data_IF_921222629264
#
_entry.id   IF_921222629264
#
_cell.length_a   1.000
_cell.length_b   1.000
_cell.length_c   1.000
_cell.angle_alpha   90.00
_cell.angle_beta   90.00
_cell.angle_gamma   90.00
#
_symmetry.space_group_name_H-M   'P 1'
#
loop_
_entity.id
_entity.type
_entity.pdbx_description
1 polymer ?
#
# COMPACT_ATOMS: atom_id res chain seq x y z
N UNK A 1 -23.49 -21.29 28.83
CA UNK A 1 -22.61 -19.56 28.65
C UNK A 1 -21.18 -19.86 28.41
N UNK A 2 -20.74 -19.08 27.39
CA UNK A 2 -19.61 -19.87 26.94
C UNK A 2 -18.57 -18.19 27.72
N UNK A 3 -17.40 -19.02 28.31
CA UNK A 3 -16.77 -18.01 29.44
C UNK A 3 -16.12 -17.08 28.38
N UNK A 4 -15.96 -15.82 28.86
CA UNK A 4 -15.35 -14.70 28.45
C UNK A 4 -14.49 -14.86 27.98
N UNK A 5 -13.50 -15.77 28.33
CA UNK A 5 -11.97 -15.96 27.91
C UNK A 5 -12.19 -17.08 26.38
N UNK A 6 -13.11 -17.52 26.81
CA UNK A 6 -12.90 -18.61 25.37
C UNK A 6 -13.81 -17.64 24.29
N UNK A 7 -14.83 -17.28 24.30
CA UNK A 7 -15.53 -15.97 23.21
C UNK A 7 -14.48 -15.16 22.77
N UNK A 8 -13.55 -14.35 24.13
CA UNK A 8 -12.24 -13.47 23.11
C UNK A 8 -11.28 -14.29 22.47
N UNK A 9 -11.15 -15.70 22.49
CA UNK A 9 -10.49 -16.47 21.96
C UNK A 9 -10.96 -16.87 20.48
N UNK A 10 -12.43 -16.94 20.31
CA UNK A 10 -13.12 -17.53 19.45
C UNK A 10 -13.25 -16.48 18.26
N UNK A 11 -13.61 -15.17 18.95
CA UNK A 11 -13.24 -13.81 18.11
C UNK A 11 -11.89 -13.63 17.64
N UNK A 12 -11.04 -13.81 18.51
CA UNK A 12 -9.71 -13.64 17.63
C UNK A 12 -9.29 -14.50 16.68
N UNK A 13 -9.04 -15.48 16.58
CA UNK A 13 -9.56 -16.80 15.56
C UNK A 13 -10.58 -16.39 14.65
N UNK A 14 -11.74 -16.25 14.33
CA UNK A 14 -11.96 -15.60 13.35
C UNK A 14 -11.59 -14.48 12.77
N UNK A 15 -11.29 -13.03 13.29
CA UNK A 15 -10.92 -11.79 12.60
C UNK A 15 -9.55 -12.36 12.10
N UNK A 16 -8.65 -13.13 12.70
CA UNK A 16 -7.34 -13.45 12.23
C UNK A 16 -7.61 -14.04 10.76
N UNK A 17 -8.51 -15.28 11.02
CA UNK A 17 -8.71 -16.15 9.85
C UNK A 17 -9.54 -15.79 8.19
N UNK A 18 -10.04 -14.40 8.87
CA UNK A 18 -11.04 -13.51 7.95
C UNK A 18 -9.87 -12.90 7.24
N UNK A 19 -8.74 -12.02 8.30
CA UNK A 19 -7.93 -11.04 7.05
C UNK A 19 -6.80 -11.93 6.66
N UNK A 20 -6.44 -13.59 6.58
CA UNK A 20 -5.55 -14.50 5.91
C UNK A 20 -6.75 -14.53 4.37
N UNK A 21 -7.96 -14.86 4.94
CA UNK A 21 -9.40 -15.26 3.98
C UNK A 21 -9.06 -13.95 2.94
N UNK A 22 -9.13 -12.67 3.25
CA UNK A 22 -9.14 -11.45 2.57
C UNK A 22 -8.07 -11.31 1.77
N UNK A 23 -6.80 -11.52 2.56
CA UNK A 23 -5.53 -11.82 1.54
C UNK A 23 -5.48 -12.32 0.49
N UNK A 24 -5.80 -14.10 0.70
CA UNK A 24 -6.06 -14.94 -0.24
C UNK A 24 -7.24 -14.72 -1.17
N UNK A 25 -8.15 -14.17 -0.97
CA UNK A 25 -9.00 -13.69 -2.16
C UNK A 25 -8.81 -12.19 -3.17
N UNK A 26 -7.60 -11.52 -2.50
CA UNK A 26 -7.03 -10.56 -2.99
C UNK A 26 -6.66 -10.33 -4.82
N UNK A 27 -6.12 -11.60 -4.72
CA UNK A 27 -6.08 -11.74 -5.97
C UNK A 27 -7.06 -11.98 -7.60
N UNK A 28 -8.01 -12.37 -6.99
CA UNK A 28 -8.75 -13.07 -7.60
C UNK A 28 -10.28 -11.87 -8.10
N UNK A 29 -11.05 -11.70 -6.52
CA UNK A 29 -12.15 -11.34 -6.10
C UNK A 29 -11.93 -9.96 -5.24
N UNK A 30 -11.44 -8.68 -5.46
CA UNK A 30 -11.34 -7.71 -4.54
C UNK A 30 -12.19 -7.41 -4.09
N UNK A 31 -13.89 -7.47 -4.21
CA UNK A 31 -14.73 -7.22 -3.91
C UNK A 31 -15.27 -8.03 -2.34
N UNK A 32 -15.13 -9.41 -2.70
CA UNK A 32 -15.46 -10.36 -1.62
C UNK A 32 -13.59 -9.86 -0.52
N UNK A 33 -12.69 -10.29 -0.93
CA UNK A 33 -11.57 -9.69 0.18
C UNK A 33 -12.13 -8.55 0.88
N UNK A 34 -12.55 -7.27 0.28
CA UNK A 34 -13.21 -6.30 1.26
C UNK A 34 -14.37 -6.62 2.01
N UNK A 35 -15.39 -7.43 1.73
CA UNK A 35 -15.99 -8.22 2.69
C UNK A 35 -15.62 -8.93 3.61
N UNK A 36 -14.86 -9.76 3.61
CA UNK A 36 -14.08 -10.42 4.29
C UNK A 36 -13.00 -9.63 5.86
N UNK A 37 -12.56 -8.48 4.73
CA UNK A 37 -12.57 -7.69 5.83
C UNK A 37 -12.93 -6.78 6.67
N UNK A 38 -14.45 -6.60 5.82
CA UNK A 38 -15.09 -5.81 6.90
C UNK A 38 -16.20 -6.50 7.71
N UNK A 39 -15.76 -8.40 7.40
CA UNK A 39 -16.75 -8.59 8.40
C UNK A 39 -15.76 -9.15 9.92
N UNK A 40 -14.30 -9.19 9.24
CA UNK A 40 -13.22 -9.20 10.41
C UNK A 40 -13.32 -7.90 10.91
N UNK A 41 -13.67 -6.52 10.62
CA UNK A 41 -13.44 -5.31 11.42
C UNK A 41 -15.03 -5.54 12.41
N UNK A 42 -16.06 -6.01 12.25
CA UNK A 42 -17.24 -5.96 12.45
C UNK A 42 -17.13 -7.17 13.77
N UNK A 43 -16.38 -8.35 13.81
CA UNK A 43 -16.47 -9.03 14.64
C UNK A 43 -15.28 -8.27 15.41
N UNK A 44 -14.11 -7.91 15.09
CA UNK A 44 -13.04 -7.36 15.99
C UNK A 44 -13.69 -5.82 16.78
N UNK A 45 -14.60 -5.17 16.21
CA UNK A 45 -15.54 -3.99 17.34
C UNK A 45 -16.29 -4.66 18.01
N UNK A 46 -17.03 -6.02 17.98
CA UNK A 46 -17.33 -6.41 18.92
C UNK A 46 -16.55 -7.10 20.31
N UNK A 47 -15.21 -7.83 19.67
CA UNK A 47 -14.57 -8.06 20.85
C UNK A 47 -14.07 -6.86 21.67
N UNK A 48 -13.75 -5.98 20.99
CA UNK A 48 -13.64 -4.26 21.66
C UNK A 48 -14.33 -4.06 22.73
N UNK A 49 -15.61 -4.03 22.11
CA UNK A 49 -16.50 -3.64 23.12
C UNK A 49 -16.65 -4.54 23.99
N UNK A 50 -16.55 -5.37 23.93
CA UNK A 50 -16.74 -6.76 25.11
C UNK A 50 -15.15 -7.27 26.20
N UNK A 51 -14.13 -6.33 25.64
CA UNK A 51 -12.94 -6.56 26.29
C UNK A 51 -12.16 -5.30 26.21
N UNK A 52 -12.17 -3.88 26.16
CA UNK A 52 -11.70 -2.11 25.96
C UNK A 52 -10.38 -2.77 26.35
N UNK A 53 -10.26 -2.53 27.95
CA UNK A 53 -8.99 -2.72 28.35
C UNK A 53 -8.01 -3.74 27.91
N UNK A 54 -8.22 -4.72 27.00
CA UNK A 54 -7.37 -5.66 26.47
C UNK A 54 -6.59 -5.35 25.13
N UNK A 55 -8.19 -4.62 24.76
CA UNK A 55 -6.98 -4.04 23.29
C UNK A 55 -6.97 -2.80 22.79
N UNK A 56 -7.35 -2.01 23.72
CA UNK A 56 -6.77 -0.43 23.67
C UNK A 56 -5.60 -0.04 24.47
N UNK A 57 -4.86 -0.66 25.42
CA UNK A 57 -3.73 0.01 26.33
C UNK A 57 -2.37 -1.03 25.42
N UNK A 58 -2.51 -1.58 24.73
CA UNK A 58 -1.31 -2.09 23.78
C UNK A 58 -0.38 -1.01 22.84
N UNK A 59 0.58 -1.35 22.43
CA UNK A 59 1.46 -0.31 21.28
C UNK A 59 0.88 0.03 20.40
N UNK A 60 0.28 -0.59 19.50
CA UNK A 60 -0.34 -0.93 18.59
C UNK A 60 -1.84 0.38 17.92
N UNK A 61 -2.66 0.52 19.65
CA UNK A 61 -3.50 1.69 19.74
C UNK A 61 -3.18 2.80 18.62
N UNK A 62 -2.07 3.35 18.52
CA UNK A 62 -1.81 4.57 17.86
C UNK A 62 -1.95 4.70 16.48
N UNK A 63 -1.44 3.27 15.91
CA UNK A 63 -1.77 2.93 14.39
C UNK A 63 -3.47 2.77 14.43
N UNK A 64 -4.14 2.43 14.93
CA UNK A 64 -5.34 2.16 15.02
C UNK A 64 -5.98 3.27 14.88
N UNK A 65 -6.07 4.04 16.01
CA UNK A 65 -6.20 5.48 16.43
C UNK A 65 -6.41 6.43 15.51
N UNK A 66 -4.83 6.51 14.95
CA UNK A 66 -4.73 7.32 13.57
C UNK A 66 -5.36 7.08 12.69
N UNK A 67 -5.45 5.45 12.20
CA UNK A 67 -5.92 5.29 11.04
C UNK A 67 -7.83 5.09 11.09
N UNK A 68 -8.13 5.25 12.26
CA UNK A 68 -9.63 5.30 12.57
C UNK A 68 -9.77 6.95 12.33
N UNK A 69 -9.41 7.62 12.90
CA UNK A 69 -9.31 9.40 13.06
C UNK A 69 -9.36 9.69 11.42
N UNK A 70 -8.21 9.40 10.46
CA UNK A 70 -8.23 9.33 9.32
C UNK A 70 -9.53 9.03 8.28
N UNK A 71 -9.81 7.73 8.71
CA UNK A 71 -10.92 6.81 7.65
C UNK A 71 -12.17 7.27 8.17
N UNK A 72 -12.57 8.17 9.40
CA UNK A 72 -13.77 9.11 9.81
C UNK A 72 -13.52 10.23 8.99
N UNK A 73 -12.48 10.80 9.38
CA UNK A 73 -12.55 12.32 8.18
C UNK A 73 -12.82 11.92 6.63
N UNK A 74 -12.32 10.87 5.95
CA UNK A 74 -12.51 10.48 4.62
C UNK A 74 -13.86 10.04 4.20
N UNK A 75 -14.47 9.56 5.28
CA UNK A 75 -15.65 8.97 5.01
C UNK A 75 -16.98 10.12 5.38
N UNK A 76 -16.58 10.72 6.46
CA UNK A 76 -17.75 12.01 6.68
C UNK A 76 -17.71 13.14 5.25
N UNK A 77 -16.06 13.25 4.52
CA UNK A 77 -15.99 13.94 3.47
C UNK A 77 -16.66 13.86 2.40
N UNK A 78 -16.73 12.43 2.57
CA UNK A 78 -17.73 11.65 1.16
C UNK A 78 -19.10 11.64 0.93
N UNK A 79 -19.66 11.99 2.67
CA UNK A 79 -21.11 12.05 2.97
C UNK A 79 -21.41 13.45 3.03
N UNK A 80 -20.37 14.38 3.38
CA UNK A 80 -21.07 15.76 3.19
C UNK A 80 -20.77 16.61 1.68
N UNK A 81 -19.90 15.58 0.96
CA UNK A 81 -19.99 16.52 -0.32
C UNK A 81 -20.56 15.85 -1.80
N UNK A 82 -20.57 13.95 -1.56
CA UNK A 82 -20.89 13.51 -2.40
C UNK A 82 -22.79 13.67 -2.82
N UNK A 83 -23.09 14.63 -3.52
CA UNK A 83 -24.10 14.74 -3.95
C UNK A 83 -24.93 13.62 -4.81
N UNK A 84 -26.13 13.31 -5.31
CA UNK A 84 -27.05 12.32 -6.35
C UNK A 84 -26.43 12.79 -7.55
N UNK A 85 -26.03 14.40 -8.06
CA UNK A 85 -26.06 14.91 -9.26
C UNK A 85 -24.87 15.45 -9.52
N UNK A 86 -23.53 14.87 -8.98
CA UNK A 86 -22.15 14.99 -8.81
C UNK A 86 -21.79 14.19 -10.60
N UNK A 87 -20.63 14.85 -11.24
CA UNK A 87 -20.27 14.56 -12.43
C UNK A 87 -19.10 13.57 -12.07
N UNK A 88 -18.66 13.53 -10.56
CA UNK A 88 -17.22 12.93 -10.02
C UNK A 88 -18.02 11.88 -9.38
N UNK A 89 -18.88 11.18 -9.28
CA UNK A 89 -20.06 9.82 -8.36
C UNK A 89 -18.26 8.31 -8.28
N UNK A 90 -17.57 8.56 -9.45
CA UNK A 90 -16.83 7.11 -9.47
C UNK A 90 -14.81 7.64 -8.30
N UNK A 91 -15.15 8.75 -8.20
CA UNK A 91 -14.28 9.42 -7.20
C UNK A 91 -14.39 9.38 -6.08
N UNK A 92 -15.86 9.88 -5.96
CA UNK A 92 -16.31 9.93 -4.56
C UNK A 92 -16.51 8.09 -4.02
N UNK A 93 -16.67 7.18 -4.65
CA UNK A 93 -16.97 5.97 -4.63
C UNK A 93 -15.80 5.41 -4.43
N UNK A 94 -14.77 5.87 -4.80
CA UNK A 94 -13.51 5.33 -4.48
C UNK A 94 -13.03 5.61 -2.93
N UNK A 95 -12.91 6.89 -2.99
CA UNK A 95 -12.61 7.64 -1.58
C UNK A 95 -13.46 6.97 -0.67
N UNK A 96 -14.97 6.89 -0.69
CA UNK A 96 -15.58 5.71 0.07
C UNK A 96 -15.34 4.22 0.30
N UNK A 97 -14.98 4.11 -0.38
CA UNK A 97 -14.01 2.38 -0.46
C UNK A 97 -12.81 2.28 0.19
N UNK A 98 -12.57 2.82 0.09
CA UNK A 98 -10.64 2.96 0.96
C UNK A 98 -11.11 3.88 2.06
N UNK A 99 -12.09 4.84 2.86
CA UNK A 99 -12.22 5.43 3.95
C UNK A 99 -13.07 3.88 4.67
N UNK A 100 -13.50 3.02 3.88
CA UNK A 100 -14.39 1.71 4.77
C UNK A 100 -13.50 0.53 5.25
N UNK A 101 -12.81 0.31 3.89
CA UNK A 101 -11.55 -0.58 4.34
C UNK A 101 -10.85 -0.25 5.31
N UNK A 102 -10.31 1.53 5.73
CA UNK A 102 -9.17 2.04 6.60
C UNK A 102 -10.03 2.26 8.11
N UNK A 103 -11.66 2.19 7.77
CA UNK A 103 -12.10 1.97 9.08
C UNK A 103 -12.22 0.51 10.02
N UNK A 104 -12.77 -0.30 9.08
CA UNK A 104 -12.24 -1.80 9.46
C UNK A 104 -11.18 -2.27 9.93
N UNK A 105 -10.08 -1.85 9.07
CA UNK A 105 -8.67 -2.06 9.62
C UNK A 105 -8.64 -1.26 10.70
N UNK A 106 -9.24 -0.70 11.10
CA UNK A 106 -8.73 0.31 12.25
C UNK A 106 -8.95 -0.28 13.76
N UNK A 107 -10.60 -1.36 13.41
CA UNK A 107 -10.76 -1.86 14.13
C UNK A 107 -10.14 -3.56 14.47
N UNK A 108 -9.60 -3.94 13.17
CA UNK A 108 -9.30 -5.00 13.15
C UNK A 108 -7.62 -5.66 13.89
N UNK A 109 -6.50 -4.42 13.51
CA UNK A 109 -5.59 -3.99 14.02
C UNK A 109 -5.32 -4.57 15.24
N UNK A 110 -6.14 -3.85 16.78
CA UNK A 110 -5.85 -4.44 18.03
C UNK A 110 -5.67 -5.57 18.51
N UNK A 111 -6.87 -6.39 17.72
CA UNK A 111 -7.14 -8.03 18.15
C UNK A 111 -6.53 -8.72 17.26
N UNK A 112 -6.48 -8.43 16.09
CA UNK A 112 -5.28 -9.36 15.28
C UNK A 112 -3.92 -9.37 16.48
N UNK A 113 -3.32 -8.50 16.57
CA UNK A 113 -2.38 -7.83 17.39
C UNK A 113 -1.89 -8.08 18.53
N UNK A 114 -2.94 -8.78 19.25
CA UNK A 114 -3.29 -9.00 20.89
C UNK A 114 -2.40 -10.55 20.99
N UNK A 115 -1.35 -10.78 21.89
CA UNK A 115 -0.66 -12.08 21.96
C UNK A 115 -1.28 -13.17 22.68
N UNK A 116 -0.91 -14.09 21.91
CA UNK A 116 -1.81 -15.46 22.21
C UNK A 116 -0.82 -16.71 22.52
N UNK A 117 -0.84 -17.39 23.76
CA UNK A 117 0.30 -18.34 23.97
C UNK A 117 0.10 -19.58 23.26
N UNK A 118 -1.26 -20.44 22.90
CA UNK A 118 -1.81 -21.17 22.88
C UNK A 118 -1.33 -22.17 21.54
N UNK A 119 -0.73 -20.72 20.30
CA UNK A 119 -0.37 -21.09 19.04
C UNK A 119 0.33 -20.66 18.16
N UNK A 120 1.48 -20.15 19.04
CA UNK A 120 2.46 -19.01 18.32
C UNK A 120 3.36 -20.17 17.13
N UNK A 121 3.33 -21.02 17.53
CA UNK A 121 4.30 -22.06 15.99
C UNK A 121 3.33 -22.22 15.22
N UNK A 122 2.16 -22.34 15.16
CA UNK A 122 1.24 -22.50 14.07
C UNK A 122 0.80 -21.17 13.37
N UNK A 123 0.70 -20.73 14.37
CA UNK A 123 0.13 -18.83 13.36
C UNK A 123 1.27 -18.01 12.39
N UNK A 124 2.89 -18.46 12.70
CA UNK A 124 4.05 -18.46 12.36
C UNK A 124 4.18 -19.17 11.11
N UNK A 125 3.92 -20.22 11.02
CA UNK A 125 3.96 -21.18 9.75
C UNK A 125 2.61 -20.73 9.27
N UNK A 126 1.40 -20.60 9.36
CA UNK A 126 0.30 -20.02 8.72
C UNK A 126 1.06 -18.62 7.82
N UNK A 127 1.06 -17.85 8.21
CA UNK A 127 1.87 -16.34 8.00
C UNK A 127 2.82 -16.64 7.32
N UNK A 128 3.75 -17.73 7.15
CA UNK A 128 4.48 -17.98 6.19
C UNK A 128 3.89 -18.60 4.86
N UNK A 129 3.23 -19.35 4.93
CA UNK A 129 2.68 -19.66 3.83
C UNK A 129 1.82 -19.03 3.03
N UNK A 130 1.01 -18.15 3.71
CA UNK A 130 0.36 -17.27 3.16
C UNK A 130 0.91 -16.24 2.32
N UNK A 131 2.06 -15.62 3.13
CA UNK A 131 2.43 -15.09 2.72
C UNK A 131 3.49 -15.15 1.49
N UNK A 132 3.93 -16.45 0.98
CA UNK A 132 4.61 -16.81 0.13
C UNK A 132 3.77 -17.68 -0.61
N UNK A 133 2.52 -18.13 -1.05
CA UNK A 133 1.59 -18.21 -1.18
C UNK A 133 1.23 -17.08 -2.35
N UNK A 134 0.44 -15.84 -1.79
CA UNK A 134 0.52 -14.54 -2.38
C UNK A 134 1.14 -14.06 -2.73
N UNK A 135 1.93 -14.14 -2.41
CA UNK A 135 3.15 -13.89 -3.10
C UNK A 135 3.65 -14.31 -4.65
N UNK A 136 3.51 -15.72 -4.56
CA UNK A 136 3.77 -16.45 -6.00
C UNK A 136 2.81 -16.59 -6.65
N UNK A 137 1.36 -16.34 -6.07
CA UNK A 137 0.27 -16.39 -7.40
C UNK A 137 0.06 -14.71 -8.39
N UNK A 138 0.42 -13.87 -7.42
CA UNK A 138 1.10 -12.67 -7.90
C UNK A 138 2.05 -12.28 -8.63
N UNK A 139 3.12 -13.09 -8.66
CA UNK A 139 4.70 -13.32 -9.34
C UNK A 139 3.88 -13.72 -10.74
N UNK A 140 3.36 -15.14 -10.64
CA UNK A 140 2.80 -16.04 -11.73
C UNK A 140 1.63 -15.46 -12.40
N UNK A 141 0.75 -14.54 -11.63
CA UNK A 141 0.00 -13.78 -12.69
C UNK A 141 0.42 -12.61 -13.74
N UNK A 142 1.54 -11.88 -12.76
CA UNK A 142 2.21 -11.27 -13.80
C UNK A 142 3.26 -11.16 -14.82
N UNK A 143 4.03 -12.53 -14.23
CA UNK A 143 4.88 -13.24 -15.39
C UNK A 143 3.74 -13.52 -16.95
N UNK A 144 2.81 -13.90 -16.26
CA UNK A 144 1.66 -14.81 -17.10
C UNK A 144 1.42 -14.04 -18.18
N UNK A 145 0.62 -12.53 -17.62
CA UNK A 145 0.26 -10.97 -18.05
C UNK A 145 1.40 -10.82 -19.51
N UNK A 146 2.36 -10.34 -19.29
CA UNK A 146 3.40 -9.99 -19.79
C UNK A 146 4.30 -10.96 -20.63
N UNK A 147 5.05 -12.29 -20.36
CA UNK A 147 5.14 -13.10 -20.95
C UNK A 147 4.77 -14.09 -21.57
N UNK A 148 3.52 -14.76 -21.73
CA UNK A 148 2.73 -15.34 -22.15
C UNK A 148 1.51 -14.53 -22.91
N UNK A 149 0.65 -13.69 -22.68
CA UNK A 149 -0.25 -13.23 -23.34
C UNK A 149 0.44 -11.55 -24.34
N UNK A 150 1.76 -11.82 -23.38
CA UNK A 150 2.15 -11.09 -24.42
C UNK A 150 1.80 -9.05 -24.13
N UNK A 151 0.97 -9.00 -22.80
CA UNK A 151 -0.27 -7.68 -22.60
C UNK A 151 1.34 -6.79 -22.66
N UNK A 152 1.38 -5.41 -23.51
CA UNK A 152 1.93 -4.34 -22.85
C UNK A 152 2.34 -4.21 -21.75
N UNK A 153 1.55 -4.41 -20.58
CA UNK A 153 2.07 -4.26 -18.85
C UNK A 153 1.23 -5.23 -18.44
N UNK A 154 1.78 -5.72 -17.48
CA UNK A 154 1.33 -6.81 -16.70
C UNK A 154 0.34 -4.84 -15.64
N UNK A 155 -1.00 -5.36 -15.49
CA UNK A 155 -2.26 -4.86 -15.11
C UNK A 155 -2.95 -5.40 -13.79
N UNK A 156 -2.89 -6.36 -13.93
CA UNK A 156 -3.42 -7.27 -13.21
C UNK A 156 -5.11 -7.40 -13.45
N UNK A 157 -5.77 -7.99 -13.17
CA UNK A 157 -7.39 -7.97 -13.30
C UNK A 157 -7.72 -7.43 -11.98
N UNK A 158 -7.28 -6.53 -11.38
CA UNK A 158 -8.01 -5.55 -10.54
C UNK A 158 -9.14 -4.86 -10.82
N UNK A 159 -10.63 -5.19 -9.93
CA UNK A 159 -11.83 -4.40 -9.87
C UNK A 159 -11.28 -3.13 -10.03
N UNK A 160 -12.38 -2.04 -11.08
CA UNK A 160 -12.66 -0.92 -11.24
C UNK A 160 -11.87 0.01 -11.71
N UNK A 161 -11.02 -0.81 -12.72
CA UNK A 161 -10.22 -0.63 -13.83
C UNK A 161 -8.71 0.07 -13.08
N UNK A 162 -7.85 -0.72 -12.85
CA UNK A 162 -6.80 -0.53 -12.36
C UNK A 162 -5.77 -0.55 -13.33
N UNK A 163 -4.99 0.84 -13.40
CA UNK A 163 -3.90 1.11 -14.27
C UNK A 163 -2.94 0.35 -13.54
N UNK A 164 -2.06 -0.37 -14.64
CA UNK A 164 -0.77 -1.13 -14.12
C UNK A 164 0.05 -0.15 -13.05
N UNK A 165 -0.04 0.38 -12.44
CA UNK A 165 0.49 2.04 -11.31
C UNK A 165 -0.51 1.13 -9.87
N UNK A 166 -1.18 0.26 -9.86
CA UNK A 166 -2.02 -0.26 -8.79
C UNK A 166 -1.45 -1.64 -8.84
N UNK A 167 -1.13 -2.18 -9.94
CA UNK A 167 -0.89 -3.79 -9.59
C UNK A 167 1.13 -3.82 -9.05
N UNK A 168 1.49 -2.67 -9.85
CA UNK A 168 3.16 -2.19 -9.24
C UNK A 168 3.23 -2.01 -7.72
N UNK A 169 1.82 -1.17 -6.86
CA UNK A 169 1.85 -1.22 -5.44
C UNK A 169 1.57 -2.29 -4.97
N UNK A 170 0.43 -3.42 -5.26
CA UNK A 170 -0.17 -3.92 -4.84
C UNK A 170 0.86 -5.54 -4.68
N UNK A 171 1.65 -5.80 -5.70
CA UNK A 171 2.84 -6.51 -5.40
C UNK A 171 4.23 -6.08 -4.79
N UNK A 172 4.13 -5.01 -4.83
CA UNK A 172 5.39 -5.09 -3.68
C UNK A 172 4.89 -4.91 -2.05
N UNK A 173 3.23 -4.15 -1.69
CA UNK A 173 3.23 -4.75 -0.05
C UNK A 173 2.92 -6.16 -0.45
N UNK A 174 2.90 -6.95 -0.94
CA UNK A 174 2.04 -8.65 -0.65
C UNK A 174 4.28 -8.87 -0.71
N UNK A 175 4.99 -8.32 -1.20
CA UNK A 175 6.29 -8.54 -1.25
C UNK A 175 6.82 -7.99 -0.49
N UNK A 176 6.54 -7.24 0.45
CA UNK A 176 7.35 -6.89 1.44
C UNK A 176 6.47 -7.31 2.92
N UNK A 177 5.64 -7.99 3.05
CA UNK A 177 5.00 -9.08 3.45
C UNK A 177 5.78 -9.83 3.54
N UNK A 178 6.31 -11.00 2.24
CA UNK A 178 6.26 -11.66 2.22
C UNK A 178 8.42 -11.69 2.45
N UNK A 179 9.12 -10.90 2.17
CA UNK A 179 10.36 -10.63 2.75
C UNK A 179 10.46 -10.54 4.07
N UNK A 180 9.75 -9.74 5.02
CA UNK A 180 9.50 -9.43 6.26
C UNK A 180 9.01 -11.18 7.20
N UNK A 181 8.25 -11.53 6.23
CA UNK A 181 7.88 -12.92 6.93
C UNK A 181 9.18 -14.10 6.89
N UNK A 182 9.53 -13.97 5.90
CA UNK A 182 10.80 -14.97 5.86
C UNK A 182 12.01 -14.36 6.31
N UNK A 183 12.62 -12.70 6.56
CA UNK A 183 13.58 -12.50 7.59
C UNK A 183 13.22 -12.67 8.91
N UNK A 184 11.93 -12.50 9.53
CA UNK A 184 11.39 -13.05 10.63
C UNK A 184 11.15 -14.52 11.00
N UNK A 185 11.03 -15.37 10.60
CA UNK A 185 10.73 -17.21 10.48
C UNK A 185 11.38 -17.72 9.99
N UNK A 186 11.78 -17.40 8.71
CA UNK A 186 13.16 -18.28 8.51
C UNK A 186 14.33 -18.77 8.89
N UNK A 187 15.07 -19.53 9.21
CA UNK A 187 16.43 -19.77 9.73
C UNK A 187 17.06 -20.69 8.68
N UNK A 188 17.37 -21.38 8.13
CA UNK A 188 17.98 -21.90 7.32
C UNK A 188 17.41 -21.68 5.67
N UNK A 189 18.25 -21.53 5.01
CA UNK A 189 17.90 -20.89 3.61
C UNK A 189 16.95 -19.67 3.39
N UNK A 190 17.28 -18.32 4.68
CA UNK A 190 16.96 -16.99 4.78
C UNK A 190 17.13 -16.20 3.19
N UNK A 191 18.48 -15.81 3.44
CA UNK A 191 19.03 -14.97 2.77
C UNK A 191 18.88 -15.68 1.08
N UNK A 192 19.29 -16.93 0.81
CA UNK A 192 18.75 -17.52 -0.56
C UNK A 192 17.06 -16.87 -0.71
N UNK A 193 16.50 -17.29 0.23
CA UNK A 193 14.79 -17.26 -0.42
C UNK A 193 14.82 -15.47 -0.61
N UNK A 194 15.39 -14.47 0.11
CA UNK A 194 15.07 -13.29 0.43
C UNK A 194 15.74 -12.83 -1.33
N UNK A 195 16.62 -13.43 -1.45
CA UNK A 195 17.16 -12.71 -2.92
C UNK A 195 16.31 -13.52 -3.89
N UNK A 196 15.34 -14.83 -3.98
CA UNK A 196 14.90 -15.38 -5.37
C UNK A 196 13.66 -14.78 -5.39
N UNK A 197 13.12 -14.29 -4.14
CA UNK A 197 11.70 -13.70 -3.67
C UNK A 197 11.88 -12.44 -4.20
N UNK A 198 12.55 -11.39 -3.83
CA UNK A 198 12.93 -10.28 -3.84
C UNK A 198 13.26 -9.61 -5.33
N UNK A 199 14.22 -10.46 -6.20
CA UNK A 199 14.23 -10.57 -7.67
C UNK A 199 13.00 -11.22 -8.81
N UNK A 200 12.23 -11.96 -8.19
CA UNK A 200 11.36 -12.67 -8.80
C UNK A 200 10.37 -11.14 -8.63
N UNK A 201 10.10 -10.10 -7.67
CA UNK A 201 9.31 -9.56 -7.47
C UNK A 201 9.53 -8.04 -8.04
N UNK A 202 10.50 -8.20 -8.57
CA UNK A 202 11.42 -6.93 -9.36
C UNK A 202 11.28 -7.43 -10.30
N UNK A 203 10.84 -8.38 -11.52
CA UNK A 203 10.57 -8.95 -12.58
C UNK A 203 9.35 -8.60 -12.31
N UNK A 204 7.94 -9.32 -11.65
CA UNK A 204 6.73 -8.77 -11.62
C UNK A 204 6.55 -7.56 -11.83
N UNK A 205 7.01 -6.42 -11.01
CA UNK A 205 6.99 -5.05 -10.50
C UNK A 205 7.11 -4.41 -12.04
N UNK A 206 8.56 -4.85 -12.45
CA UNK A 206 9.04 -3.94 -13.59
C UNK A 206 8.02 -4.38 -15.37
N UNK A 207 7.34 -5.65 -15.22
CA UNK A 207 6.44 -6.08 -15.86
C UNK A 207 4.94 -5.06 -16.36
N UNK A 208 5.13 -4.38 -15.09
CA UNK A 208 3.87 -3.50 -14.88
C UNK A 208 4.25 -2.27 -15.90
N UNK A 209 5.36 -1.86 -15.92
CA UNK A 209 5.93 -0.50 -16.71
C UNK A 209 5.71 0.52 -15.63
N UNK A 210 5.74 0.11 -14.21
CA UNK A 210 5.50 1.40 -13.62
C UNK A 210 6.52 2.27 -13.34
N UNK A 211 7.01 3.65 -13.49
CA UNK A 211 7.84 3.94 -12.97
C UNK A 211 8.44 4.32 -11.87
N UNK A 212 7.55 4.04 -10.90
CA UNK A 212 7.62 4.75 -9.71
C UNK A 212 8.09 3.09 -8.51
N UNK A 213 7.38 1.97 -9.60
CA UNK A 213 7.88 0.67 -9.35
C UNK A 213 9.34 0.23 -9.43
N UNK A 214 9.56 0.11 -10.73
CA UNK A 214 10.93 0.16 -11.16
C UNK A 214 12.21 0.75 -10.16
N UNK A 215 11.80 2.12 -9.99
CA UNK A 215 13.17 2.97 -8.72
C UNK A 215 12.92 2.47 -7.78
N UNK A 216 11.62 2.83 -7.12
CA UNK A 216 11.32 2.40 -5.83
C UNK A 216 11.71 1.16 -5.06
N UNK A 217 11.28 -0.20 -5.81
CA UNK A 217 10.90 -1.05 -5.33
C UNK A 217 13.10 -1.45 -5.19
N UNK A 218 13.80 -1.29 -6.05
CA UNK A 218 15.44 -1.61 -5.94
C UNK A 218 16.03 -1.14 -4.62
N UNK A 219 15.20 0.28 -4.16
CA UNK A 219 15.53 0.78 -3.01
C UNK A 219 15.48 -0.03 -2.21
N UNK A 220 13.93 -0.12 -1.70
CA UNK A 220 12.99 -1.22 -0.76
C UNK A 220 14.12 -2.84 -0.30
N UNK A 221 14.76 -3.32 -1.77
CA UNK A 221 15.54 -4.44 -1.82
C UNK A 221 17.10 -3.67 -1.20
N UNK A 222 17.47 -2.30 -1.46
CA UNK A 222 18.71 -2.36 -0.93
C UNK A 222 18.63 -2.68 0.62
N UNK A 223 17.84 -1.67 0.87
CA UNK A 223 17.91 -1.07 2.12
C UNK A 223 17.58 -2.67 3.33
N UNK A 224 16.31 -3.45 2.83
CA UNK A 224 16.31 -5.04 2.89
C UNK A 224 17.89 -5.81 3.11
N UNK A 225 18.83 -5.92 2.09
CA UNK A 225 19.76 -6.36 2.36
C UNK A 225 20.99 -5.85 3.16
N UNK A 226 20.90 -4.45 2.90
CA UNK A 226 21.85 -3.81 3.89
C UNK A 226 21.60 -4.07 5.12
N UNK A 227 20.36 -4.46 5.44
CA UNK A 227 20.63 -5.16 7.57
C UNK A 227 20.69 -6.37 7.49
N UNK A 228 20.09 -7.23 6.53
CA UNK A 228 20.25 -8.65 6.63
C UNK A 228 21.50 -9.14 6.47
N UNK A 229 22.33 -8.78 5.52
CA UNK A 229 23.87 -9.42 5.19
C UNK A 229 24.62 -8.76 6.40
N UNK A 230 24.60 -7.99 7.27
CA UNK A 230 24.97 -7.67 8.25
C UNK A 230 25.26 -8.59 9.16
N UNK A 231 23.92 -9.73 9.16
CA UNK A 231 23.58 -10.97 10.20
C UNK A 231 24.24 -11.93 10.21
N UNK A 232 24.87 -12.33 8.92
CA UNK A 232 25.71 -13.31 8.20
C UNK A 232 27.44 -13.00 7.89
N UNK A 233 27.94 -14.45 7.88
CA UNK A 233 29.25 -14.54 7.97
C UNK A 233 30.06 -13.84 6.35
N UNK A 234 31.42 -13.73 6.63
CA UNK A 234 31.50 -12.87 5.53
C UNK A 234 31.60 -13.72 4.50
N UNK A 235 31.89 -14.77 4.20
CA UNK A 235 31.71 -16.02 3.37
C UNK A 235 29.93 -15.44 2.65
N UNK A 236 29.31 -15.98 3.23
CA UNK A 236 27.86 -15.97 2.77
C UNK A 236 27.55 -14.55 2.30
N UNK A 237 28.49 -13.81 2.53
CA UNK A 237 28.09 -11.88 2.46
C UNK A 237 28.66 -12.03 1.10
N UNK A 238 30.07 -12.65 0.65
CA UNK A 238 30.08 -12.30 -0.28
C UNK A 238 29.55 -12.97 -1.61
N UNK A 239 29.20 -14.25 -1.50
CA UNK A 239 28.40 -15.18 -2.52
C UNK A 239 27.12 -14.27 -2.17
N UNK A 240 26.15 -13.79 -1.43
CA UNK A 240 25.09 -13.02 -1.90
C UNK A 240 25.17 -11.89 -2.30
N UNK A 241 26.25 -11.01 -2.34
CA UNK A 241 26.33 -9.85 -2.69
C UNK A 241 26.56 -10.06 -4.72
N UNK A 242 27.27 -11.17 -4.68
CA UNK A 242 27.78 -11.63 -6.37
C UNK A 242 26.20 -11.93 -7.04
N UNK A 243 26.00 -13.06 -6.16
CA UNK A 243 24.53 -12.96 -6.59
C UNK A 243 23.51 -12.12 -6.55
N UNK A 244 23.16 -10.91 -6.21
CA UNK A 244 22.28 -9.81 -6.36
C UNK A 244 22.72 -9.14 -7.55
N UNK A 245 24.02 -9.00 -7.54
CA UNK A 245 24.60 -8.43 -8.97
C UNK A 245 24.50 -9.59 -10.24
N UNK A 246 24.77 -10.69 -10.27
CA UNK A 246 24.02 -11.67 -11.14
C UNK A 246 22.84 -11.77 -11.64
N UNK A 247 21.51 -11.45 -10.47
CA UNK A 247 20.13 -11.50 -11.08
C UNK A 247 19.93 -9.64 -11.31
N UNK A 248 20.40 -9.29 -10.79
CA UNK A 248 20.14 -7.56 -11.39
C UNK A 248 20.80 -7.39 -12.95
N UNK A 249 21.82 -7.65 -13.43
CA UNK A 249 22.28 -8.03 -14.30
C UNK A 249 20.98 -9.06 -15.55
N UNK A 250 20.70 -10.00 -14.84
CA UNK A 250 19.83 -11.04 -15.31
C UNK A 250 18.62 -10.25 -15.76
N UNK A 251 17.82 -9.54 -14.74
CA UNK A 251 16.63 -8.87 -15.04
C UNK A 251 16.83 -7.63 -15.81
N UNK A 252 17.64 -6.97 -15.45
CA UNK A 252 18.15 -5.48 -16.82
C UNK A 252 18.44 -5.86 -18.04
N UNK A 253 18.41 -7.20 -18.57
CA UNK A 253 19.26 -7.81 -19.78
C UNK A 253 17.33 -8.15 -19.88
N UNK A 254 16.33 -9.44 -19.52
CA UNK A 254 15.42 -9.43 -19.46
C UNK A 254 14.03 -8.07 -19.70
N UNK A 255 14.34 -7.09 -19.10
CA UNK A 255 13.79 -5.90 -18.91
C UNK A 255 14.64 -4.50 -19.81
N UNK A 256 14.96 -5.23 -20.68
CA UNK A 256 15.77 -4.04 -21.26
C UNK A 256 14.85 -3.07 -22.06
N UNK A 257 13.82 -4.18 -23.05
CA UNK A 257 13.12 -3.27 -23.63
C UNK A 257 11.94 -2.36 -23.28
N UNK A 258 11.24 -2.79 -22.33
CA UNK A 258 10.41 -1.97 -20.95
C UNK A 258 10.88 -0.94 -20.57
N UNK A 259 12.17 -0.88 -19.85
CA UNK A 259 12.90 -0.09 -18.69
C UNK A 259 13.29 0.98 -19.88
N UNK A 260 13.96 0.75 -21.25
CA UNK A 260 14.75 1.89 -22.25
C UNK A 260 13.46 2.65 -22.51
N UNK A 261 12.05 1.76 -22.91
CA UNK A 261 10.81 2.66 -23.15
C UNK A 261 10.78 3.98 -22.54
N UNK A 262 10.92 3.45 -20.96
CA UNK A 262 10.36 4.28 -20.34
C UNK A 262 11.08 5.25 -19.88
N UNK A 263 12.09 5.39 -20.03
CA UNK A 263 13.80 6.25 -19.91
C UNK A 263 13.14 7.26 -21.12
N UNK A 264 13.10 6.99 -22.16
CA UNK A 264 13.07 7.43 -23.36
C UNK A 264 11.24 8.42 -22.99
N UNK A 265 10.25 7.78 -23.47
CA UNK A 265 9.21 8.41 -22.71
C UNK A 265 9.62 9.53 -21.79
N UNK A 266 10.07 9.49 -21.02
CA UNK A 266 10.34 10.55 -19.49
C UNK A 266 11.10 11.54 -20.28
N UNK A 267 12.09 10.90 -20.91
CA UNK A 267 12.69 12.40 -21.33
C UNK A 267 12.37 13.20 -22.57
N UNK A 268 11.25 12.44 -23.02
CA UNK A 268 10.24 13.32 -24.14
C UNK A 268 9.10 13.98 -23.45
N UNK A 269 9.08 13.57 -22.35
CA UNK A 269 8.05 14.31 -21.33
C UNK A 269 8.63 15.02 -20.76
N UNK A 270 9.45 15.58 -20.47
CA UNK A 270 10.81 16.60 -19.71
C UNK A 270 10.64 17.43 -21.08
N UNK A 271 11.19 17.20 -22.37
CA UNK A 271 11.53 17.92 -23.58
C UNK A 271 9.96 19.14 -23.27
N UNK A 272 9.11 18.07 -24.07
CA UNK A 272 7.66 18.90 -23.64
C UNK A 272 6.82 19.81 -22.66
N UNK A 273 7.77 19.25 -21.37
CA UNK A 273 7.03 20.26 -20.60
C UNK A 273 7.98 21.61 -20.29
N UNK A 274 9.14 21.35 -20.99
CA UNK A 274 9.97 22.59 -21.21
C UNK A 274 9.93 23.59 -22.64
N UNK A 275 9.06 23.17 -23.59
CA UNK A 275 8.22 23.92 -24.17
C UNK A 275 6.85 24.08 -24.26
N UNK A 276 6.45 24.23 -22.27
CA UNK A 276 5.31 24.43 -22.22
C UNK A 276 3.95 23.57 -22.60
N UNK A 277 4.18 22.35 -23.16
CA UNK A 277 3.47 21.67 -23.37
C UNK A 277 2.89 20.36 -21.76
N UNK A 278 2.23 20.83 -21.23
CA UNK A 278 1.81 20.06 -19.83
C UNK A 278 0.90 18.65 -20.40
N UNK A 279 0.68 18.51 -21.30
CA UNK A 279 -0.38 17.46 -21.49
C UNK A 279 0.81 15.56 -21.94
N UNK A 280 1.55 15.92 -20.96
CA UNK A 280 2.44 14.72 -21.17
C UNK A 280 2.05 13.59 -19.86
N UNK A 281 2.67 12.55 -19.58
CA UNK A 281 2.16 11.74 -18.50
C UNK A 281 3.37 12.73 -17.02
N UNK A 282 4.30 12.96 -17.19
CA UNK A 282 5.21 13.97 -16.35
C UNK A 282 4.82 15.24 -16.27
N UNK A 283 4.34 15.91 -17.32
CA UNK A 283 3.97 17.28 -17.94
C UNK A 283 2.62 17.20 -16.73
N UNK A 284 1.75 16.63 -17.06
CA UNK A 284 0.67 16.91 -16.66
C UNK A 284 0.34 16.68 -15.03
N UNK A 285 1.61 15.78 -13.93
CA UNK A 285 1.61 15.54 -12.85
C UNK A 285 1.80 16.59 -12.27
N UNK A 286 2.95 17.34 -12.86
CA UNK A 286 3.45 18.97 -12.28
C UNK A 286 2.51 19.79 -12.46
N UNK A 287 1.79 19.75 -13.74
CA UNK A 287 0.52 20.82 -13.42
C UNK A 287 -0.31 20.67 -12.13
N UNK A 288 -0.96 19.07 -12.59
CA UNK A 288 -2.02 19.02 -11.17
C UNK A 288 -1.33 18.87 -9.63
N UNK A 289 0.14 18.90 -9.41
CA UNK A 289 0.52 19.22 -7.90
C UNK A 289 0.65 21.19 -8.09
N UNK A 290 0.91 21.58 -8.70
CA UNK A 290 0.86 23.47 -8.75
C UNK A 290 -0.97 23.67 -8.62
N UNK A 291 -1.49 23.28 -9.59
CA UNK A 291 -2.98 23.38 -9.38
C UNK A 291 -4.12 22.81 -8.50
N UNK A 292 -3.19 21.57 -7.91
CA UNK A 292 -4.10 21.19 -6.71
C UNK A 292 -3.43 21.84 -5.30
N UNK A 293 -2.80 22.80 -5.01
CA UNK A 293 -1.56 23.09 -4.01
C UNK A 293 -2.29 24.49 -4.12
N UNK A 294 -2.29 25.20 -5.16
CA UNK A 294 -3.21 26.40 -5.41
C UNK A 294 -4.35 27.04 -5.08
N UNK A 295 -5.36 25.62 -5.76
CA UNK A 295 -6.88 25.43 -5.26
C UNK A 295 -6.97 25.11 -4.15
N UNK A 296 -6.38 24.77 -3.16
CA UNK A 296 -6.65 24.16 -2.20
C UNK A 296 -5.55 24.38 -0.61
N UNK A 297 -4.96 25.36 -1.13
CA UNK A 297 -3.74 26.02 -0.02
C UNK A 297 -4.31 26.54 1.39
N UNK A 298 -5.98 27.13 1.30
CA UNK A 298 -6.55 27.64 2.14
C UNK A 298 -7.70 26.45 2.25
N UNK A 299 -7.92 25.43 2.26
CA UNK A 299 -8.85 24.80 2.70
C UNK A 299 -8.08 24.00 4.15
N UNK A 300 -8.92 24.17 5.37
CA UNK A 300 -8.40 23.56 6.03
C UNK A 300 -8.94 22.71 6.35
N UNK A 301 -10.72 22.00 6.33
CA UNK A 301 -11.16 21.37 6.69
C UNK A 301 -12.04 20.34 5.32
N UNK A 302 -10.98 20.99 4.23
CA UNK A 302 -11.55 20.25 3.13
C UNK A 302 -12.58 21.35 2.05
N UNK A 303 -12.52 20.35 0.85
CA UNK A 303 -13.57 20.86 -0.42
C UNK A 303 -14.33 20.09 -0.76
N UNK A 304 -15.53 20.16 -2.14
CA UNK A 304 -15.95 19.31 -3.00
C UNK A 304 -14.84 18.94 -3.90
N UNK A 305 -15.59 17.86 -4.96
CA UNK A 305 -14.52 17.70 -5.69
C UNK A 305 -15.03 18.41 -7.42
N UNK A 306 -15.90 19.15 -7.62
CA UNK A 306 -16.81 20.45 -7.48
C UNK A 306 -16.27 21.89 -7.61
N UNK A 307 -15.97 21.91 -6.50
CA UNK A 307 -15.26 23.00 -6.05
C UNK A 307 -13.57 22.97 -6.69
N UNK A 308 -13.23 21.82 -6.69
CA UNK A 308 -11.64 21.79 -6.84
C UNK A 308 -11.81 21.60 -8.64
N UNK A 309 -12.71 21.08 -8.86
CA UNK A 309 -12.58 21.21 -10.53
C UNK A 309 -12.83 22.36 -10.92
N UNK A 310 -13.94 23.79 -10.50
CA UNK A 310 -13.91 24.88 -10.63
C UNK A 310 -12.49 25.79 -10.58
N UNK A 311 -12.16 25.36 -9.26
CA UNK A 311 -10.90 26.12 -9.17
C UNK A 311 -9.81 25.65 -10.15
N UNK A 312 -9.74 25.16 -10.12
CA UNK A 312 -8.60 23.97 -11.23
C UNK A 312 -8.84 24.85 -12.61
N UNK A 313 -10.16 24.76 -12.59
CA UNK A 313 -10.64 25.21 -14.34
C UNK A 313 -10.18 26.58 -14.49
N UNK A 314 -10.56 27.39 -13.51
CA UNK A 314 -10.09 29.14 -13.28
C UNK A 314 -8.82 29.21 -13.53
N UNK A 315 -7.78 28.39 -12.60
CA UNK A 315 -5.95 28.89 -12.28
C UNK A 315 -5.30 27.99 -14.03
N UNK A 316 -6.01 27.15 -14.61
CA UNK A 316 -5.34 27.04 -16.08
C UNK A 316 -6.21 27.63 -16.69
N UNK A 317 -7.03 28.74 -16.81
CA UNK A 317 -7.67 30.03 -17.32
C UNK A 317 -6.69 31.03 -17.37
N UNK A 318 -6.03 31.16 -16.24
CA UNK A 318 -5.12 32.11 -16.25
C UNK A 318 -3.70 32.03 -16.53
N UNK A 319 -3.51 30.51 -16.45
CA UNK A 319 -2.06 29.73 -17.27
C UNK A 319 -2.45 29.03 -18.04
N UNK A 320 -2.57 28.97 -19.39
CA UNK A 320 -3.46 27.75 -20.05
C UNK A 320 -1.75 26.16 -20.20
N UNK A 321 -0.44 26.92 -19.76
CA UNK A 321 0.56 26.07 -19.59
C UNK A 321 0.38 25.36 -18.58
N UNK A 322 -0.66 24.97 -17.72
CA UNK A 322 -1.39 23.84 -16.88
C UNK A 322 -2.22 23.18 -17.39
N UNK A 323 -2.53 23.53 -18.25
CA UNK A 323 -3.46 22.12 -19.21
C UNK A 323 -3.79 21.15 -19.29
N UNK A 324 -2.60 20.39 -18.94
CA UNK A 324 -2.54 18.76 -18.60
C UNK A 324 -3.51 18.47 -16.97
N UNK A 325 -3.75 19.26 -16.29
CA UNK A 325 -4.04 18.93 -14.93
C UNK A 325 -5.82 18.76 -15.28
N UNK A 326 -6.06 19.04 -16.38
CA UNK A 326 -8.01 19.04 -16.26
C UNK A 326 -8.22 17.41 -17.15
N UNK A 327 -7.24 17.13 -17.60
CA UNK A 327 -7.34 15.36 -17.79
C UNK A 327 -7.66 14.54 -16.61
N UNK A 328 -7.62 15.01 -15.38
CA UNK A 328 -7.81 14.14 -14.40
C UNK A 328 -8.94 14.90 -12.87
N UNK A 329 -9.44 15.97 -13.84
CA UNK A 329 -10.26 16.59 -12.92
C UNK A 329 -11.36 15.33 -12.06
N UNK A 330 -11.70 14.59 -12.73
CA UNK A 330 -12.74 13.48 -12.23
C UNK A 330 -12.50 12.12 -11.44
N UNK A 331 -10.69 12.37 -11.65
CA UNK A 331 -9.86 10.73 -10.60
C UNK A 331 -9.45 12.05 -9.48
N UNK A 332 -8.11 11.47 -9.16
CA UNK A 332 -7.03 12.11 -8.07
C UNK A 332 -5.88 12.49 -9.03
N UNK A 333 -5.45 13.98 -7.97
CA UNK A 333 -4.23 14.61 -8.24
C UNK A 333 -2.96 13.53 -8.53
N UNK A 334 -2.98 12.27 -8.59
CA UNK A 334 -1.47 11.90 -8.46
C UNK A 334 -0.42 11.79 -7.25
N UNK A 335 -0.70 12.68 -6.60
CA UNK A 335 -0.30 12.91 -5.23
C UNK A 335 -0.64 12.45 -3.76
N UNK A 336 -0.68 11.45 -2.91
CA UNK A 336 -1.32 11.45 -1.58
C UNK A 336 -1.17 12.49 -0.48
N UNK A 337 -0.60 13.67 -0.50
CA UNK A 337 -0.61 14.70 0.40
C UNK A 337 -1.56 15.98 -0.64
N UNK A 338 -1.10 16.08 -1.91
CA UNK A 338 -1.76 16.55 -2.62
C UNK A 338 -3.30 16.84 -2.93
N UNK A 339 -3.68 14.94 -3.08
CA UNK A 339 -5.19 14.46 -3.01
C UNK A 339 -5.58 15.22 -2.01
N UNK A 340 -5.33 14.44 -0.84
CA UNK A 340 -5.54 14.82 0.69
C UNK A 340 -5.86 16.05 0.58
N UNK A 341 -4.92 17.07 0.59
CA UNK A 341 -5.02 18.58 0.95
C UNK A 341 -6.27 18.99 0.29
N UNK A 342 -6.37 18.43 -1.68
CA UNK A 342 -7.31 18.97 -2.37
C UNK A 342 -8.77 18.77 -1.86
N UNK A 343 -9.19 17.10 -0.94
CA UNK A 343 -10.32 16.58 -0.76
C UNK A 343 -10.70 17.17 1.17
N UNK A 344 -9.63 16.61 1.91
CA UNK A 344 -10.30 16.62 3.48
C UNK A 344 -8.98 17.75 3.81
N UNK A 345 -8.50 18.89 2.76
CA UNK A 345 -7.75 19.47 3.98
C UNK A 345 -6.41 19.46 4.55
N UNK A 346 -5.96 20.76 5.42
CA UNK A 346 -4.88 20.73 5.85
C UNK A 346 -4.96 19.53 7.29
N UNK A 347 -6.13 19.43 7.75
CA UNK A 347 -6.70 18.16 8.75
C UNK A 347 -6.48 16.73 8.25
N UNK A 348 -6.92 16.63 7.21
CA UNK A 348 -5.78 15.26 6.73
C UNK A 348 -4.44 15.05 6.29
N UNK A 349 -4.46 15.85 5.76
CA UNK A 349 -2.45 16.01 5.70
C UNK A 349 -2.45 15.65 6.98
N UNK A 350 -2.31 16.34 8.04
CA UNK A 350 -1.71 16.54 9.58
C UNK A 350 -1.94 14.55 9.82
N UNK A 351 -3.14 13.94 9.47
CA UNK A 351 -3.87 12.78 10.22
C UNK A 351 -3.02 11.77 9.50
N UNK A 352 -2.93 11.75 8.35
CA UNK A 352 -1.73 11.49 7.42
C UNK A 352 -0.37 11.03 7.69
N UNK A 353 0.25 12.24 8.12
CA UNK A 353 1.29 12.38 8.90
C UNK A 353 1.12 11.69 10.09
N UNK A 354 0.17 11.75 10.83
CA UNK A 354 0.28 11.01 12.71
C UNK A 354 0.35 9.30 12.26
N UNK A 355 -0.28 9.20 11.48
CA UNK A 355 -0.53 8.07 10.85
C UNK A 355 0.69 7.28 10.26
N UNK A 356 1.94 7.84 9.95
CA UNK A 356 2.89 7.45 9.37
C UNK A 356 3.56 7.27 10.80
N UNK A 357 3.85 8.47 11.87
CA UNK A 357 4.35 8.53 12.71
C UNK A 357 4.03 7.23 13.49
N UNK A 358 2.78 6.99 13.90
CA UNK A 358 2.07 6.02 14.75
C UNK A 358 3.07 4.36 14.31
N UNK A 359 2.96 4.54 13.06
CA UNK A 359 3.62 2.77 12.28
C UNK A 359 5.09 3.26 12.50
N UNK A 360 6.09 4.68 12.82
CA UNK A 360 7.27 4.70 12.91
C UNK A 360 7.31 4.40 14.22
N UNK A 361 6.82 5.15 15.44
CA UNK A 361 6.98 4.86 16.63
C UNK A 361 6.46 2.81 17.03
N UNK A 362 5.54 2.54 16.39
CA UNK A 362 5.42 0.94 16.98
C UNK A 362 7.33 0.23 16.25
N UNK A 363 7.44 0.79 14.95
CA UNK A 363 8.45 -0.15 14.55
C UNK A 363 9.68 0.38 15.40
N UNK A 364 9.69 1.25 15.83
CA UNK A 364 11.14 1.61 16.90
C UNK A 364 11.08 0.84 18.19
N UNK A 365 10.02 0.67 18.67
CA UNK A 365 9.64 -0.09 20.18
C UNK A 365 9.83 -1.38 20.03
N UNK A 366 9.39 -1.77 18.86
CA UNK A 366 9.19 -3.57 18.36
C UNK A 366 10.97 -4.10 17.94
N UNK A 367 11.62 -2.82 17.74
CA UNK A 367 12.92 -2.95 17.19
C UNK A 367 13.00 -3.99 15.97
N UNK A 368 12.17 -3.48 15.24
CA UNK A 368 11.91 -4.67 13.83
C UNK A 368 12.50 -3.45 12.65
N UNK A 369 13.72 -3.29 12.26
CA UNK A 369 14.04 -2.36 10.95
C UNK A 369 13.90 -2.62 9.70
N UNK A 370 13.55 -3.95 9.41
CA UNK A 370 13.06 -4.25 8.17
C UNK A 370 11.93 -3.27 7.99
N UNK A 371 10.43 -3.41 9.00
CA UNK A 371 9.35 -2.33 8.89
C UNK A 371 9.46 -1.33 8.41
N UNK A 372 10.58 -0.18 8.31
CA UNK A 372 10.89 1.18 7.78
C UNK A 372 10.91 0.30 6.43
N UNK A 373 10.93 -0.40 5.67
CA UNK A 373 10.45 -0.47 4.41
C UNK A 373 9.57 -0.31 3.83
N UNK A 374 8.37 -0.94 4.87
CA UNK A 374 6.66 -0.72 4.60
C UNK A 374 6.64 0.99 4.46
N UNK A 375 7.11 1.62 5.84
CA UNK A 375 7.21 3.24 5.50
C UNK A 375 7.84 4.13 4.29
N UNK A 376 8.59 3.27 4.21
CA UNK A 376 9.44 4.03 2.80
C UNK A 376 8.80 3.51 1.67
N UNK A 377 8.31 2.56 1.25
CA UNK A 377 7.20 2.20 0.08
C UNK A 377 5.98 3.29 0.18
N UNK A 378 5.40 3.50 1.79
CA UNK A 378 4.20 4.23 1.41
C UNK A 378 4.52 5.65 1.19
N UNK A 379 5.49 6.38 1.29
CA UNK A 379 6.10 8.00 1.63
C UNK A 379 6.36 7.77 0.05
N UNK A 380 6.96 6.66 -0.60
CA UNK A 380 7.33 7.74 -1.74
C UNK A 380 6.49 6.72 -3.51
N UNK A 381 6.03 5.80 -2.42
CA UNK A 381 4.55 5.27 -3.52
C UNK A 381 3.63 6.56 -3.30
N UNK A 382 3.60 7.34 -2.27
CA UNK A 382 2.49 8.22 -2.06
C UNK A 382 2.93 9.71 -2.56
N UNK A 383 3.67 9.65 -2.62
CA UNK A 383 4.98 10.69 -3.54
C UNK A 383 4.51 10.93 -4.98
N UNK A 384 4.34 9.50 -5.30
CA UNK A 384 4.39 9.36 -6.48
C UNK A 384 2.72 9.48 -7.57
N UNK A 385 2.17 9.00 -6.67
CA UNK A 385 0.35 8.34 -6.72
C UNK A 385 -0.27 8.45 -5.39
N UNK A 386 -1.33 8.33 -5.73
CA UNK A 386 -2.41 7.79 -4.61
C UNK A 386 -2.29 6.29 -3.84
N UNK A 387 -2.26 6.23 -2.85
CA UNK A 387 -2.65 4.73 -2.39
C UNK A 387 -3.83 4.80 -1.24
N UNK A 388 -4.70 5.85 -1.11
CA UNK A 388 -5.87 5.88 -0.45
C UNK A 388 -7.12 5.77 -1.41
N UNK A 389 -6.64 5.36 -2.65
CA UNK A 389 -8.13 5.10 -4.02
C UNK A 389 -8.27 4.20 -4.57
N UNK A 390 -9.51 3.88 -4.93
CA UNK A 390 -9.74 2.23 -5.28
C UNK A 390 -9.67 1.06 -4.27
N UNK A 391 -10.44 0.59 -4.44
CA UNK A 391 -10.34 -0.77 -3.75
C UNK A 391 -8.89 -1.55 -3.36
N UNK A 392 -7.98 -1.90 -4.39
CA UNK A 392 -7.25 -2.97 -4.66
C UNK A 392 -5.48 -2.61 -3.56
N UNK A 393 -5.41 -1.25 -3.87
CA UNK A 393 -4.14 -0.77 -3.41
C UNK A 393 -4.23 -0.59 -1.62
N UNK A 394 -5.21 0.33 -1.49
CA UNK A 394 -5.81 0.04 0.04
C UNK A 394 -6.28 -1.25 0.70
N UNK A 395 -6.48 -1.79 -0.04
CA UNK A 395 -6.37 -3.44 0.72
C UNK A 395 -5.52 -4.57 0.76
N UNK A 396 -4.39 -4.31 -0.22
CA UNK A 396 -3.67 -4.78 -0.33
C UNK A 396 -2.63 -4.27 1.08
N UNK A 397 -1.93 -3.01 1.28
CA UNK A 397 -1.23 -2.01 1.99
C UNK A 397 -2.15 -2.37 3.03
N UNK A 398 -3.19 -2.23 3.59
CA UNK A 398 -3.83 -2.33 5.12
C UNK A 398 -3.71 -3.76 5.78
N UNK A 399 -4.25 -5.07 4.64
CA UNK A 399 -4.27 -6.71 5.43
C UNK A 399 -2.88 -6.88 5.18
N UNK A 400 -1.57 -6.47 4.33
CA UNK A 400 -0.42 -6.56 4.86
C UNK A 400 0.51 -5.74 5.95
N UNK A 401 -0.04 -4.57 6.27
CA UNK A 401 0.04 -3.98 7.62
C UNK A 401 -0.40 -4.81 8.60
N UNK A 402 -2.27 -4.74 8.83
CA UNK A 402 -2.45 -6.18 9.87
C UNK A 402 -1.32 -7.14 10.10
N UNK A 403 -1.09 -7.79 9.19
CA UNK A 403 -0.07 -9.33 9.69
C UNK A 403 0.98 -8.88 9.47
N UNK A 404 1.59 -8.15 8.73
CA UNK A 404 3.20 -7.60 9.67
C UNK A 404 3.15 -7.80 11.34
N UNK A 405 1.97 -6.48 11.47
CA UNK A 405 1.90 -6.14 13.15
C UNK A 405 1.70 -7.33 13.53
N UNK A 406 0.75 -8.77 13.50
CA UNK A 406 0.26 -9.38 14.05
C UNK A 406 1.68 -10.20 14.62
N UNK A 407 2.59 -10.39 13.17
CA UNK A 407 3.11 -11.41 13.20
C UNK A 407 4.41 -11.35 14.14
N UNK A 408 4.76 -9.81 14.08
CA UNK A 408 5.61 -8.93 14.82
C UNK A 408 5.84 -9.63 16.64
N UNK A 409 4.01 -9.02 16.98
CA UNK A 409 3.97 -9.34 18.11
C UNK A 409 3.93 -11.00 18.82
N UNK A 410 3.09 -11.71 17.73
CA UNK A 410 3.81 -13.02 18.57
C UNK A 410 5.41 -13.70 18.69
N UNK A 411 6.17 -12.90 18.68
CA UNK A 411 7.54 -12.35 18.33
C UNK A 411 8.93 -12.65 19.99
N UNK A 412 7.83 -12.10 20.91
CA UNK A 412 8.51 -11.16 22.09
C UNK A 412 8.19 -12.63 22.83
N UNK A 413 8.50 -13.51 22.79
CA UNK A 413 8.99 -15.32 23.78
C UNK A 413 9.79 -15.59 23.06
N UNK A 414 11.13 -15.06 23.11
CA UNK A 414 12.42 -16.08 23.01
C UNK A 414 13.24 -15.38 24.62
#
# INVERSE_FOLDING_TARGET
>A
MINRNNADSIMYSITMGLCFLALLLLPFEQGFALKSLRIAGEIALLAIIISPNKYLKSEHRYIALSLLALSILSFLWFRIYKTPDSEYVGAYMNYRDWSLAGLFTAFTIPVVTSIRDRSEKIMKNIHLFIALLVNLIYIVYAYYQFFILNENRATLSLAYGPNATGAAYTITFISLYALIAISTLVTKFRLPLLIIISFANFIAISATGTRAGIIIYPLVIIFIFWNELKRHSVKARKTSIFSIIVLAMFSGVLLYKPIIERVNTLKSDIEQYHENNTVTSVGARFAMYKTGIESSYNNFTGQSLEERGYKIKKIVENNKELSGALLFLNIHLHNQIIDTLSTTGWLGVILNILFLISIITFIHKKNIPMMYTYVVAIVLYGLSDILTYAVPVPLAWLLTLILICSLVNNKEKI
#
